data_IF_493550667086
#
_entry.id   IF_493550667086
#
_cell.length_a   1.000
_cell.length_b   1.000
_cell.length_c   1.000
_cell.angle_alpha   90.00
_cell.angle_beta   90.00
_cell.angle_gamma   90.00
#
_symmetry.space_group_name_H-M   'P 1'
#
loop_
_entity.id
_entity.type
_entity.pdbx_description
1 polymer ?
#
# COMPACT_ATOMS: atom_id res chain seq x y z
N UNK A 1 12.15 -2.68 26.78
CA UNK A 1 11.07 -3.90 27.07
C UNK A 1 9.90 -3.63 27.65
N UNK A 2 8.53 -4.15 27.83
CA UNK A 2 7.73 -3.73 28.75
C UNK A 2 7.51 -4.28 30.00
N UNK A 3 7.94 -5.52 29.73
CA UNK A 3 8.08 -6.71 31.02
C UNK A 3 8.77 -6.05 32.27
N UNK A 4 7.88 -5.59 33.54
CA UNK A 4 7.86 -5.04 34.65
C UNK A 4 8.00 -3.76 34.97
N UNK A 5 7.32 -3.26 33.55
CA UNK A 5 7.15 -1.95 33.81
C UNK A 5 5.47 -1.58 34.06
N UNK A 6 5.25 -0.12 34.91
CA UNK A 6 3.65 -0.14 34.79
C UNK A 6 2.71 0.01 33.20
N UNK A 7 2.24 -1.38 33.20
CA UNK A 7 1.01 -1.42 31.92
C UNK A 7 0.63 -0.80 31.60
N UNK A 8 -0.36 -0.17 32.56
CA UNK A 8 -1.01 1.21 32.02
C UNK A 8 -0.54 2.14 31.67
N UNK A 9 1.07 2.97 32.17
CA UNK A 9 1.28 3.80 31.93
C UNK A 9 2.20 3.71 30.09
N UNK A 10 2.41 2.71 30.65
CA UNK A 10 3.31 2.05 29.09
C UNK A 10 1.85 1.38 27.88
N UNK A 11 0.84 1.42 28.29
CA UNK A 11 0.08 1.38 27.16
C UNK A 11 -0.67 3.20 27.00
N UNK A 12 -1.02 3.59 27.93
CA UNK A 12 -1.22 5.28 27.70
C UNK A 12 -0.05 5.79 26.93
N UNK A 13 0.98 5.92 27.25
CA UNK A 13 2.37 6.20 26.34
C UNK A 13 2.19 5.95 24.96
N UNK A 14 2.32 4.80 24.70
CA UNK A 14 2.09 3.61 23.31
C UNK A 14 0.82 4.12 22.29
N UNK A 15 -0.23 4.75 23.06
CA UNK A 15 -1.82 4.95 22.59
C UNK A 15 -1.29 6.39 22.06
N UNK A 16 -0.43 7.14 23.19
CA UNK A 16 -0.65 8.58 22.84
C UNK A 16 0.64 8.66 21.87
N UNK A 17 1.83 8.05 21.95
CA UNK A 17 2.48 8.79 21.32
C UNK A 17 3.30 8.04 19.60
N UNK A 18 2.47 6.52 19.88
CA UNK A 18 2.03 5.54 17.88
C UNK A 18 0.83 5.59 17.78
N UNK A 19 0.67 6.26 16.94
CA UNK A 19 -0.48 5.77 16.05
C UNK A 19 -0.76 5.37 14.98
N UNK A 20 0.46 4.69 14.48
CA UNK A 20 0.98 4.58 13.32
C UNK A 20 1.30 2.82 13.68
N UNK A 21 1.43 2.38 12.47
CA UNK A 21 2.13 1.00 12.62
C UNK A 21 2.93 0.31 13.40
N UNK A 22 3.79 1.33 13.65
CA UNK A 22 4.92 1.23 14.78
C UNK A 22 4.77 0.41 16.17
N UNK A 23 3.18 0.99 16.50
CA UNK A 23 2.17 0.55 17.63
C UNK A 23 2.25 -1.03 17.81
N UNK A 24 2.71 -1.49 16.34
CA UNK A 24 1.90 -2.81 16.01
C UNK A 24 3.61 -3.69 15.97
N UNK A 25 4.28 -3.14 15.54
CA UNK A 25 5.45 -3.18 15.02
C UNK A 25 6.71 -3.57 16.91
N UNK A 26 6.06 -2.60 17.56
CA UNK A 26 6.79 -2.84 18.95
C UNK A 26 6.40 -2.94 19.95
N UNK A 27 4.59 -2.87 19.87
CA UNK A 27 4.31 -3.51 21.60
C UNK A 27 2.92 -4.76 20.78
N UNK A 28 3.12 -5.11 20.29
CA UNK A 28 2.66 -6.36 20.06
C UNK A 28 3.12 -7.93 20.66
N UNK A 29 2.58 -8.26 21.96
CA UNK A 29 3.22 -9.10 22.78
C UNK A 29 3.22 -10.34 22.06
N UNK A 30 4.08 -11.44 22.34
CA UNK A 30 4.40 -12.89 22.36
C UNK A 30 3.18 -13.74 22.78
N UNK A 31 2.19 -13.07 23.26
CA UNK A 31 0.97 -13.83 24.55
C UNK A 31 -0.11 -13.86 23.63
N UNK A 32 -0.20 -12.53 23.01
CA UNK A 32 -1.59 -11.93 21.83
C UNK A 32 -1.08 -12.28 20.42
N UNK A 33 -0.02 -12.49 19.75
CA UNK A 33 0.41 -13.28 18.94
C UNK A 33 -0.19 -14.88 18.73
N UNK A 34 0.50 -15.64 20.07
CA UNK A 34 0.07 -16.73 20.42
C UNK A 34 -1.66 -17.18 20.23
N UNK A 35 -2.09 -16.50 20.82
CA UNK A 35 -3.41 -16.26 21.63
C UNK A 35 -4.18 -16.48 19.81
N UNK A 36 -4.18 -15.37 19.42
CA UNK A 36 -4.40 -14.73 17.75
C UNK A 36 -4.08 -15.56 17.07
N UNK A 37 -3.12 -16.53 17.20
CA UNK A 37 -2.80 -17.74 16.19
C UNK A 37 -1.94 -16.65 14.79
N UNK A 38 -1.65 -16.06 15.48
CA UNK A 38 -1.26 -14.99 13.89
C UNK A 38 0.70 -16.17 13.54
N UNK A 39 0.19 -16.65 12.25
CA UNK A 39 1.47 -16.58 11.35
C UNK A 39 1.45 -15.71 10.66
N UNK A 40 2.88 -15.65 10.21
CA UNK A 40 3.71 -15.02 8.49
C UNK A 40 3.91 -16.29 7.50
N UNK A 41 3.12 -15.83 6.60
CA UNK A 41 3.54 -16.66 5.42
C UNK A 41 4.63 -16.10 4.88
N UNK A 42 6.07 -16.82 4.62
CA UNK A 42 6.93 -16.14 3.70
C UNK A 42 6.30 -16.42 2.29
N UNK A 43 6.15 -15.71 1.64
CA UNK A 43 5.94 -15.46 0.27
C UNK A 43 7.22 -15.32 -0.45
N UNK A 44 7.82 -15.50 -0.65
CA UNK A 44 9.59 -15.63 -1.02
C UNK A 44 9.01 -16.03 -2.38
N UNK A 45 8.42 -15.42 -3.76
CA UNK A 45 8.48 -15.99 -5.02
C UNK A 45 9.63 -17.00 -6.07
N UNK A 46 10.88 -16.64 -5.28
CA UNK A 46 11.43 -17.40 -5.95
C UNK A 46 11.84 -18.71 -4.76
N UNK A 47 11.02 -18.94 -4.32
CA UNK A 47 11.12 -20.56 -3.41
C UNK A 47 9.76 -21.48 -3.56
N UNK A 48 10.25 -22.30 -4.37
CA UNK A 48 9.36 -23.33 -4.72
C UNK A 48 8.20 -23.89 -3.27
N UNK A 49 8.96 -24.23 -1.94
CA UNK A 49 7.81 -24.41 -0.90
C UNK A 49 7.59 -23.56 0.11
N UNK A 50 6.47 -23.55 0.39
CA UNK A 50 6.33 -22.31 1.69
C UNK A 50 6.81 -23.17 3.08
N UNK A 51 7.96 -22.23 3.33
CA UNK A 51 8.86 -22.59 4.53
C UNK A 51 7.86 -21.90 5.78
N UNK A 52 7.48 -23.36 6.80
CA UNK A 52 6.54 -22.60 7.78
C UNK A 52 7.67 -22.64 8.49
N UNK A 53 8.58 -21.36 8.86
CA UNK A 53 9.67 -21.27 10.15
C UNK A 53 8.67 -20.89 10.99
N UNK A 54 7.49 -21.63 11.84
CA UNK A 54 7.04 -21.85 12.74
C UNK A 54 8.27 -21.63 14.16
N UNK A 55 9.31 -21.16 13.99
CA UNK A 55 10.12 -21.15 15.41
C UNK A 55 9.52 -19.88 16.29
N UNK A 56 8.81 -20.15 17.41
CA UNK A 56 8.51 -19.70 18.20
C UNK A 56 9.62 -18.96 19.15
N UNK A 57 10.64 -18.06 18.52
CA UNK A 57 12.10 -17.65 19.42
C UNK A 57 11.71 -15.52 19.34
N UNK A 58 12.64 -15.01 19.68
CA UNK A 58 12.12 -13.59 20.14
C UNK A 58 12.76 -13.37 18.01
N UNK A 59 12.98 -13.49 17.48
CA UNK A 59 12.98 -13.15 15.68
C UNK A 59 11.96 -13.63 15.42
N UNK A 60 11.31 -15.30 15.34
CA UNK A 60 9.74 -15.20 14.44
C UNK A 60 8.95 -14.09 15.06
N UNK A 61 8.50 -14.02 16.56
CA UNK A 61 7.92 -12.90 16.81
C UNK A 61 8.44 -11.68 16.22
N UNK A 62 9.54 -11.05 16.28
CA UNK A 62 9.72 -9.97 15.37
C UNK A 62 9.32 -9.63 13.93
N UNK A 63 9.49 -10.64 13.37
CA UNK A 63 8.94 -11.14 12.12
C UNK A 63 7.51 -10.63 11.91
N UNK A 64 6.35 -11.20 12.29
CA UNK A 64 5.41 -11.62 12.82
C UNK A 64 5.10 -10.04 12.68
N UNK A 65 5.38 -9.23 13.97
CA UNK A 65 5.46 -7.90 14.09
C UNK A 65 5.52 -7.10 13.34
N UNK A 66 6.42 -7.17 12.10
CA UNK A 66 7.46 -6.32 10.90
C UNK A 66 5.72 -6.49 9.55
N UNK A 67 5.63 -8.11 9.66
CA UNK A 67 4.98 -8.64 8.88
C UNK A 67 3.73 -7.95 8.65
N UNK A 68 2.82 -7.81 10.19
CA UNK A 68 1.38 -7.07 10.48
C UNK A 68 1.50 -5.72 10.48
N UNK A 69 3.04 -5.09 10.79
CA UNK A 69 2.90 -3.90 10.60
C UNK A 69 2.49 -3.15 9.15
N UNK A 70 3.36 -3.46 8.55
CA UNK A 70 3.62 -4.09 6.92
C UNK A 70 2.18 -3.68 6.09
N UNK A 71 1.35 -4.35 6.86
CA UNK A 71 -0.38 -4.81 6.34
C UNK A 71 -0.85 -3.61 6.28
N UNK A 72 -0.88 -2.77 8.31
CA UNK A 72 -1.23 -1.99 8.27
C UNK A 72 -1.09 -0.71 7.71
N UNK A 73 -0.18 -0.35 7.50
CA UNK A 73 0.78 0.70 6.50
C UNK A 73 0.11 1.35 5.47
N UNK A 74 -0.65 2.37 5.96
CA UNK A 74 -1.55 3.11 5.07
C UNK A 74 -0.81 3.58 3.75
N UNK A 75 0.53 3.59 3.62
CA UNK A 75 1.55 3.89 2.39
C UNK A 75 1.46 2.60 1.66
N UNK A 76 1.40 1.56 2.06
CA UNK A 76 1.44 0.40 1.52
C UNK A 76 0.05 0.04 0.80
N UNK A 77 -1.35 0.59 0.99
CA UNK A 77 -2.45 0.37 0.57
C UNK A 77 -2.76 1.55 -0.26
N UNK A 78 -2.30 2.55 -0.17
CA UNK A 78 -2.43 3.83 -1.13
C UNK A 78 -1.63 3.78 -2.48
N UNK A 79 -1.91 3.23 -3.94
CA UNK A 79 -0.77 3.26 -4.42
C UNK A 79 -0.71 4.64 -5.02
N UNK A 80 0.82 4.39 -5.24
CA UNK A 80 1.71 6.05 -5.57
C UNK A 80 1.51 6.49 -6.58
N UNK A 81 0.25 7.30 -6.84
CA UNK A 81 -0.20 8.26 -8.10
C UNK A 81 0.41 9.52 -8.26
N UNK A 82 1.17 9.92 -9.15
CA UNK A 82 1.85 11.45 -9.03
C UNK A 82 1.49 11.82 -10.74
N UNK A 83 1.12 13.16 -10.33
CA UNK A 83 0.44 13.73 -11.87
C UNK A 83 1.99 14.34 -12.35
N UNK A 84 2.34 13.29 -13.74
CA UNK A 84 3.83 13.60 -14.09
C UNK A 84 4.00 14.53 -15.50
N UNK A 85 2.84 15.10 -16.45
CA UNK A 85 2.43 15.68 -16.98
C UNK A 85 1.38 16.59 -17.69
N UNK A 86 1.60 17.72 -17.87
CA UNK A 86 0.14 18.17 -18.73
C UNK A 86 0.21 19.23 -20.16
N UNK A 87 -0.44 18.37 -21.01
CA UNK A 87 0.14 18.92 -22.57
C UNK A 87 -1.09 20.11 -22.41
N UNK A 88 -0.38 21.41 -21.54
CA UNK A 88 -0.77 22.89 -21.70
C UNK A 88 -1.05 23.39 -22.57
N UNK A 89 -0.16 23.22 -24.51
CA UNK A 89 -0.37 23.62 -25.27
C UNK A 89 -1.18 23.12 -26.31
N UNK A 90 -1.38 21.54 -26.48
CA UNK A 90 -1.79 20.96 -27.33
C UNK A 90 -3.02 20.57 -26.49
N UNK A 91 -3.82 19.36 -26.92
CA UNK A 91 -4.85 18.42 -26.35
C UNK A 91 -5.47 18.93 -25.01
N UNK A 92 -4.92 19.31 -24.36
CA UNK A 92 -4.44 19.28 -22.90
C UNK A 92 -4.82 18.42 -21.90
N UNK A 93 -3.90 17.15 -22.36
CA UNK A 93 -4.33 15.93 -21.65
C UNK A 93 -3.56 15.73 -20.76
N UNK A 94 -3.46 15.09 -19.54
CA UNK A 94 -3.15 14.72 -18.32
C UNK A 94 -2.37 13.07 -18.33
N UNK A 95 -0.64 13.59 -17.41
CA UNK A 95 -0.25 11.91 -17.79
C UNK A 95 -0.12 12.11 -16.30
N UNK A 96 -0.66 11.05 -15.71
CA UNK A 96 -0.57 10.38 -14.64
C UNK A 96 0.19 9.25 -14.49
N UNK A 97 1.71 9.08 -13.39
CA UNK A 97 2.48 8.24 -13.32
C UNK A 97 2.06 7.33 -12.02
N UNK A 98 2.18 6.34 -11.60
CA UNK A 98 2.31 5.85 -11.07
C UNK A 98 3.56 4.42 -10.34
N UNK A 99 3.99 4.70 -9.40
CA UNK A 99 5.18 4.16 -8.94
C UNK A 99 5.13 2.48 -8.73
N UNK A 100 5.27 1.92 -9.30
CA UNK A 100 5.17 0.80 -8.57
C UNK A 100 6.34 0.40 -7.39
N UNK A 101 5.70 -0.38 -6.14
CA UNK A 101 6.50 -0.98 -5.07
C UNK A 101 5.91 -2.53 -4.39
N UNK A 102 6.82 -3.02 -4.17
CA UNK A 102 7.19 -4.53 -4.59
C UNK A 102 6.04 -5.09 -5.47
N UNK A 103 6.68 -5.18 -6.73
CA UNK A 103 5.47 -5.37 -7.86
C UNK A 103 4.10 -5.33 -8.09
N UNK A 104 3.50 -4.41 -7.24
CA UNK A 104 2.09 -4.19 -6.90
C UNK A 104 1.85 -3.38 -7.85
N UNK A 105 0.60 -4.31 -8.66
CA UNK A 105 -0.30 -3.81 -9.98
C UNK A 105 -1.50 -3.03 -9.15
N UNK A 106 -2.05 -1.90 -10.09
CA UNK A 106 -2.85 -1.60 -9.68
C UNK A 106 -4.01 -2.52 -10.10
N UNK A 107 -5.57 -2.58 -8.94
CA UNK A 107 -6.78 -3.32 -9.24
C UNK A 107 -7.49 -2.95 -10.51
N UNK A 108 -8.21 -3.87 -10.57
CA UNK A 108 -9.44 -3.37 -11.58
C UNK A 108 -10.52 -2.37 -11.66
N UNK A 109 -10.28 -1.25 -10.46
CA UNK A 109 -11.15 -0.19 -10.45
C UNK A 109 -10.40 0.87 -11.14
N UNK A 110 -8.89 0.63 -11.41
CA UNK A 110 -8.48 1.68 -12.59
C UNK A 110 -9.20 2.46 -13.31
N UNK A 111 -10.16 1.47 -13.93
CA UNK A 111 -10.38 2.30 -15.13
C UNK A 111 -11.85 2.61 -14.60
N UNK A 112 -12.08 3.12 -13.95
CA UNK A 112 -13.37 3.66 -12.78
C UNK A 112 -12.88 4.82 -12.09
N UNK A 113 -11.62 4.52 -11.90
CA UNK A 113 -10.45 5.92 -11.07
C UNK A 113 -10.40 7.06 -12.45
N UNK A 114 -10.30 6.18 -13.72
CA UNK A 114 -9.79 6.91 -14.70
C UNK A 114 -10.91 7.89 -15.37
N UNK A 115 -11.71 7.17 -15.73
CA UNK A 115 -13.22 7.74 -15.62
C UNK A 115 -13.44 9.17 -15.22
N UNK A 116 -13.79 8.85 -13.87
CA UNK A 116 -13.65 10.15 -12.87
C UNK A 116 -12.94 11.17 -12.77
N UNK A 117 -11.22 10.69 -13.06
CA UNK A 117 -9.99 11.82 -13.11
C UNK A 117 -10.51 12.60 -14.47
N UNK A 118 -10.54 11.72 -15.71
CA UNK A 118 -10.90 12.32 -17.05
C UNK A 118 -12.44 13.22 -16.72
N UNK A 119 -13.46 12.55 -16.27
CA UNK A 119 -14.70 13.79 -16.47
C UNK A 119 -14.40 14.91 -15.20
N UNK A 120 -13.13 15.43 -14.46
CA UNK A 120 -12.79 16.03 -13.75
C UNK A 120 -12.09 17.20 -14.30
N UNK A 121 -11.52 16.13 -15.00
CA UNK A 121 -10.25 17.03 -15.72
C UNK A 121 -10.58 17.72 -17.35
N UNK A 122 -11.78 17.05 -17.64
CA UNK A 122 -12.56 17.51 -19.12
C UNK A 122 -11.73 17.38 -20.29
N UNK A 123 -10.35 16.43 -20.27
CA UNK A 123 -10.03 16.27 -21.34
C UNK A 123 -9.12 14.62 -21.17
N UNK A 124 -8.64 14.28 -22.36
CA UNK A 124 -8.10 13.18 -22.33
C UNK A 124 -6.67 12.35 -21.03
N UNK A 125 -7.37 11.08 -19.99
CA UNK A 125 -6.09 11.17 -18.94
C UNK A 125 -5.55 9.75 -19.56
N UNK A 126 -3.77 9.72 -19.46
CA UNK A 126 -3.26 8.64 -19.59
C UNK A 126 -2.54 8.19 -17.94
N UNK A 127 -2.33 7.14 -18.24
CA UNK A 127 -2.19 6.94 -16.56
C UNK A 127 -0.71 5.61 -16.99
N UNK A 128 0.43 5.86 -16.33
CA UNK A 128 1.79 5.09 -16.99
C UNK A 128 1.68 4.08 -15.56
N UNK A 129 1.99 3.03 -15.32
CA UNK A 129 2.99 2.19 -14.23
C UNK A 129 3.95 2.30 -14.55
N UNK A 130 4.82 2.58 -14.00
CA UNK A 130 6.55 2.58 -13.96
C UNK A 130 7.28 1.51 -12.51
N UNK A 131 8.03 0.46 -12.77
CA UNK A 131 8.75 0.08 -12.08
C UNK A 131 9.72 0.48 -11.44
N UNK A 132 10.59 -0.15 -10.48
CA UNK A 132 11.41 0.60 -9.83
C UNK A 132 12.73 1.09 -10.74
N UNK A 133 13.22 0.15 -11.95
CA UNK A 133 14.26 0.78 -13.07
C UNK A 133 14.18 1.66 -13.87
N UNK A 134 13.13 2.33 -14.07
CA UNK A 134 11.84 3.86 -14.19
C UNK A 134 11.51 2.63 -15.72
N UNK A 135 11.18 1.67 -15.74
CA UNK A 135 10.93 0.89 -16.99
C UNK A 135 8.55 1.06 -17.56
N UNK A 136 8.28 1.01 -17.98
CA UNK A 136 6.95 1.46 -18.37
C UNK A 136 6.01 -0.32 -18.09
N UNK A 137 5.68 -0.81 -17.52
CA UNK A 137 5.43 -2.23 -17.45
C UNK A 137 3.69 -2.38 -17.80
N UNK A 138 2.98 -0.90 -17.51
CA UNK A 138 1.74 -1.19 -18.29
C UNK A 138 1.17 0.54 -18.51
N UNK A 139 -0.15 0.61 -19.56
CA UNK A 139 -0.20 2.12 -19.76
C UNK A 139 -1.60 2.19 -19.79
N UNK A 140 -2.76 2.86 -19.40
CA UNK A 140 -3.87 2.80 -19.11
C UNK A 140 -4.47 4.68 -20.15
N UNK A 141 -5.25 4.36 -20.75
CA UNK A 141 -6.00 5.73 -21.16
C UNK A 141 -7.39 5.61 -21.04
N UNK A 142 -7.76 6.95 -20.95
CA UNK A 142 -9.44 7.33 -20.95
C UNK A 142 -9.50 8.58 -21.60
N UNK A 143 -9.72 8.40 -22.82
CA UNK A 143 -10.79 9.97 -23.56
C UNK A 143 -12.11 10.78 -22.84
N UNK A 144 -11.65 11.45 -22.42
CA UNK A 144 -13.03 12.60 -22.24
C UNK A 144 -14.13 12.52 -23.43
N UNK A 145 -15.28 11.84 -22.74
CA UNK A 145 -16.51 11.79 -23.23
C UNK A 145 -17.34 13.48 -22.47
N UNK A 146 -17.60 14.27 -23.52
CA UNK A 146 -18.28 15.23 -22.76
C UNK A 146 -19.92 14.50 -22.32
N UNK A 147 -20.71 15.05 -21.36
CA UNK A 147 -21.89 14.38 -21.56
C UNK A 147 -22.77 14.94 -22.06
N UNK A 148 -24.01 14.26 -22.41
CA UNK A 148 -24.78 14.60 -23.73
C UNK A 148 -25.60 16.22 -23.13
N UNK A 149 -25.52 17.08 -24.01
CA UNK A 149 -26.51 18.42 -23.40
C UNK A 149 -27.73 17.72 -23.44
N UNK A 150 -28.35 17.87 -22.49
CA UNK A 150 -29.94 18.00 -22.30
C UNK A 150 -30.40 19.35 -22.70
N UNK A 151 -30.88 19.21 -24.10
CA UNK A 151 -31.89 20.17 -24.37
C UNK A 151 -33.01 20.19 -24.12
#
# INVERSE_FOLDING_TARGET
>A
ELAGSPWLKALHYAMRNFKDESFVAQYLSPHLIREMRLFSVLDDDMRDALEVSAIHDESGYQYVRQALSRQYDMHHREPNIQVWSVNTRGDRSLTLRHFMSDNRHLSGDTDEVLRHMARLWQFDVFLESVDENGTVRKRYECRYMPPPVRL
#
